data_IF_933216036604
#
_entry.id   IF_933216036604
#
_cell.length_a   1.000
_cell.length_b   1.000
_cell.length_c   1.000
_cell.angle_alpha   90.00
_cell.angle_beta   90.00
_cell.angle_gamma   90.00
#
_symmetry.space_group_name_H-M   'P 1'
#
loop_
_entity.id
_entity.type
_entity.pdbx_description
1 polymer ?
#
# COMPACT_ATOMS: atom_id res chain seq x y z
N UNK A 1 -7.86 -30.20 14.85
CA UNK A 1 -8.85 -29.13 14.68
C UNK A 1 -9.05 -28.22 13.58
N UNK A 2 -10.30 -27.77 12.11
CA UNK A 2 -9.80 -26.80 11.81
C UNK A 2 -10.75 -25.61 12.50
N UNK A 3 -10.27 -24.27 12.34
CA UNK A 3 -10.90 -22.83 12.93
C UNK A 3 -12.50 -22.86 12.55
N UNK A 4 -13.53 -22.87 13.67
CA UNK A 4 -14.63 -22.93 12.80
C UNK A 4 -14.88 -21.56 11.91
N UNK A 5 -14.32 -20.32 11.57
CA UNK A 5 -14.56 -19.44 10.28
C UNK A 5 -14.47 -20.44 8.87
N UNK A 6 -13.70 -21.87 9.34
CA UNK A 6 -13.43 -22.77 8.28
C UNK A 6 -14.48 -23.69 7.76
N UNK A 7 -15.50 -23.26 8.81
CA UNK A 7 -16.25 -24.72 8.60
C UNK A 7 -18.13 -23.74 7.66
N UNK A 8 -17.80 -22.92 7.57
CA UNK A 8 -18.82 -21.34 6.97
C UNK A 8 -18.14 -21.07 5.47
N UNK A 9 -19.49 -21.02 4.57
CA UNK A 9 -18.93 -19.93 3.09
C UNK A 9 -18.77 -18.73 3.73
N UNK A 10 -17.98 -18.21 3.56
CA UNK A 10 -17.58 -16.62 3.50
C UNK A 10 -18.60 -15.79 2.84
N UNK A 11 -18.75 -14.87 3.53
CA UNK A 11 -19.96 -14.09 3.02
C UNK A 11 -19.48 -13.02 1.42
N UNK A 12 -18.43 -13.31 1.25
CA UNK A 12 -18.08 -12.54 -0.39
C UNK A 12 -18.39 -13.67 -1.02
N UNK A 13 -18.11 -15.02 -1.26
CA UNK A 13 -18.49 -16.24 -2.00
C UNK A 13 -19.81 -16.39 -2.07
N UNK A 14 -20.93 -16.17 -0.73
CA UNK A 14 -21.71 -16.50 -1.00
C UNK A 14 -22.63 -15.09 -1.75
N UNK A 15 -22.07 -13.95 -1.74
CA UNK A 15 -22.78 -12.65 -2.39
C UNK A 15 -22.40 -12.79 -4.57
N UNK A 16 -21.27 -13.22 -4.40
CA UNK A 16 -20.89 -13.26 -5.62
C UNK A 16 -21.50 -14.63 -6.38
N UNK A 17 -21.96 -16.20 -5.58
CA UNK A 17 -22.85 -17.01 -6.24
C UNK A 17 -23.78 -16.79 -6.29
N UNK A 18 -24.47 -15.80 -5.38
CA UNK A 18 -25.82 -15.24 -5.24
C UNK A 18 -26.28 -14.17 -6.52
N UNK A 19 -25.02 -13.51 -7.20
CA UNK A 19 -25.20 -13.43 -8.59
C UNK A 19 -25.60 -11.08 -8.07
N UNK A 20 -25.11 -10.74 -6.35
CA UNK A 20 -25.36 -9.84 -5.84
C UNK A 20 -24.60 -8.44 -6.26
N UNK A 21 -23.39 -9.23 -6.35
CA UNK A 21 -22.30 -8.40 -6.96
C UNK A 21 -21.23 -8.61 -7.99
N UNK A 22 -20.69 -7.88 -8.53
CA UNK A 22 -19.43 -8.98 -9.11
C UNK A 22 -18.34 -8.31 -8.67
N UNK A 23 -17.27 -9.35 -9.30
CA UNK A 23 -15.70 -9.32 -8.42
C UNK A 23 -15.21 -8.03 -8.31
N UNK A 24 -15.85 -7.21 -9.00
CA UNK A 24 -15.22 -5.75 -9.59
C UNK A 24 -15.54 -5.36 -7.85
N UNK A 25 -16.45 -4.91 -7.13
CA UNK A 25 -17.09 -4.41 -5.96
C UNK A 25 -16.22 -5.05 -4.70
N UNK A 26 -15.66 -6.41 -5.09
CA UNK A 26 -14.86 -6.86 -3.81
C UNK A 26 -13.45 -6.34 -4.02
N UNK A 27 -13.11 -6.41 -2.57
CA UNK A 27 -11.14 -5.86 -2.68
C UNK A 27 -10.26 -6.65 -4.06
N UNK A 28 -9.22 -6.16 -4.42
CA UNK A 28 -8.54 -6.72 -5.57
C UNK A 28 -8.02 -7.94 -4.89
N UNK A 29 -7.56 -8.53 -3.80
CA UNK A 29 -6.63 -9.35 -3.09
C UNK A 29 -7.85 -10.54 -3.05
N UNK A 30 -9.17 -9.69 -2.34
CA UNK A 30 -10.53 -11.02 -2.36
C UNK A 30 -11.34 -11.41 -3.50
N UNK A 31 -11.04 -10.61 -5.00
CA UNK A 31 -11.60 -11.19 -5.98
C UNK A 31 -10.26 -11.93 -6.64
N UNK A 32 -8.97 -11.49 -6.53
CA UNK A 32 -8.13 -12.77 -7.43
C UNK A 32 -8.35 -14.21 -6.21
N UNK A 33 -9.01 -14.26 -5.14
CA UNK A 33 -8.67 -15.19 -4.36
C UNK A 33 -10.15 -16.37 -4.61
N UNK A 34 -11.07 -15.40 -4.73
CA UNK A 34 -12.46 -15.80 -5.27
C UNK A 34 -12.84 -16.25 -6.41
N UNK A 35 -12.40 -15.83 -7.59
CA UNK A 35 -12.48 -15.59 -8.98
C UNK A 35 -11.22 -15.87 -9.73
N UNK A 36 -10.51 -16.78 -9.09
CA UNK A 36 -9.12 -16.73 -10.43
C UNK A 36 -9.65 -17.63 -11.94
N UNK A 37 -9.46 -16.79 -12.86
CA UNK A 37 -9.86 -16.41 -14.63
C UNK A 37 -10.45 -15.48 -14.90
N UNK A 38 -11.81 -15.00 -13.87
CA UNK A 38 -12.09 -13.16 -14.19
C UNK A 38 -11.24 -12.60 -13.74
N UNK A 39 -10.14 -12.51 -13.27
CA UNK A 39 -9.39 -11.29 -13.61
C UNK A 39 -8.65 -10.49 -14.84
N UNK A 40 -9.79 -9.75 -14.78
CA UNK A 40 -9.34 -8.99 -16.34
C UNK A 40 -7.86 -8.90 -16.00
N UNK A 41 -7.62 -7.50 -16.87
CA UNK A 41 -5.97 -7.13 -16.92
C UNK A 41 -5.94 -6.49 -15.46
N UNK A 42 -4.57 -6.80 -14.92
CA UNK A 42 -4.02 -6.49 -14.13
C UNK A 42 -4.40 -4.69 -13.38
N UNK A 43 -4.36 -4.71 -12.06
CA UNK A 43 -5.28 -3.68 -11.10
C UNK A 43 -5.88 -2.91 -11.95
N UNK A 44 -6.89 -2.95 -12.71
CA UNK A 44 -7.43 -2.22 -13.26
C UNK A 44 -8.50 -1.83 -11.74
N UNK A 45 -7.81 -0.55 -11.09
CA UNK A 45 -8.32 -0.26 -9.86
C UNK A 45 -9.15 1.05 -10.43
N UNK A 46 -10.21 1.44 -10.52
CA UNK A 46 -10.99 1.91 -11.14
C UNK A 46 -10.37 3.42 -11.21
N UNK A 47 -9.89 4.18 -11.64
CA UNK A 47 -9.30 5.84 -11.39
C UNK A 47 -10.42 6.63 -10.98
N UNK A 48 -11.20 6.95 -9.37
CA UNK A 48 -11.80 8.15 -8.69
C UNK A 48 -11.41 7.83 -7.83
N UNK A 49 -11.57 8.63 -7.10
CA UNK A 49 -11.95 10.66 -7.57
C UNK A 49 -10.64 11.26 -7.47
N UNK A 50 -10.22 12.03 -8.81
CA UNK A 50 -9.02 13.25 -8.73
C UNK A 50 -8.56 13.44 -10.26
N UNK A 51 -9.29 12.25 -11.29
CA UNK A 51 -8.37 11.88 -12.44
C UNK A 51 -8.28 13.37 -13.37
N UNK A 52 -8.10 14.42 -12.52
CA UNK A 52 -8.16 15.61 -13.19
C UNK A 52 -7.18 15.91 -12.87
N UNK A 53 -6.51 16.85 -13.17
CA UNK A 53 -5.27 17.91 -13.14
C UNK A 53 -5.54 18.22 -11.57
N UNK A 54 -4.30 18.17 -10.55
CA UNK A 54 -4.38 18.98 -9.53
C UNK A 54 -4.46 20.30 -8.89
N UNK A 55 -5.63 20.82 -8.49
CA UNK A 55 -5.54 22.63 -8.52
C UNK A 55 -4.60 22.67 -7.03
N UNK A 56 -4.28 24.51 -7.33
CA UNK A 56 -3.11 24.81 -6.82
C UNK A 56 -3.12 26.47 -6.69
N UNK A 57 -3.43 27.34 -6.03
CA UNK A 57 -3.36 28.51 -5.92
C UNK A 57 -2.02 28.98 -5.90
N UNK A 58 -1.36 29.70 -6.60
CA UNK A 58 -0.24 30.05 -7.50
C UNK A 58 -0.19 31.43 -7.86
N UNK A 59 0.29 32.49 -7.28
CA UNK A 59 0.34 33.98 -7.29
C UNK A 59 -0.64 34.15 -7.74
N UNK A 60 -2.02 34.22 -6.63
CA UNK A 60 -3.28 34.81 -6.87
C UNK A 60 -4.29 33.95 -7.95
N UNK A 61 -3.67 33.17 -8.70
CA UNK A 61 -3.76 32.22 -10.19
C UNK A 61 -4.49 31.25 -9.77
N UNK A 62 -5.79 30.17 -10.13
CA UNK A 62 -5.66 28.84 -9.84
C UNK A 62 -5.23 27.93 -11.01
N UNK A 63 -3.81 27.15 -10.40
CA UNK A 63 -2.72 26.17 -11.89
C UNK A 63 -3.08 24.73 -11.45
N UNK A 64 -2.71 23.86 -12.74
CA UNK A 64 -3.47 22.76 -12.56
C UNK A 64 -1.83 22.20 -12.45
N UNK A 65 -1.70 20.94 -11.74
CA UNK A 65 -0.98 19.85 -11.99
C UNK A 65 -0.96 18.68 -12.21
N UNK A 66 -0.50 18.16 -13.03
CA UNK A 66 -0.96 16.69 -13.50
C UNK A 66 0.48 16.16 -14.37
N UNK A 67 0.20 14.67 -14.74
CA UNK A 67 0.87 13.66 -15.35
C UNK A 67 1.60 14.50 -17.19
N UNK A 68 2.56 14.44 -17.13
CA UNK A 68 3.30 15.11 -18.31
C UNK A 68 4.32 13.64 -19.15
N UNK A 69 4.41 13.09 -19.68
CA UNK A 69 5.27 11.73 -19.83
C UNK A 69 5.79 11.40 -18.80
N UNK A 70 4.65 11.00 -17.94
CA UNK A 70 5.10 9.90 -16.48
C UNK A 70 5.79 10.78 -15.10
N UNK A 71 6.14 12.14 -15.45
CA UNK A 71 6.54 12.95 -14.24
C UNK A 71 4.86 13.82 -13.97
N UNK A 72 4.78 14.33 -12.42
CA UNK A 72 3.96 14.87 -11.96
C UNK A 72 4.62 16.65 -12.34
N UNK A 73 4.04 17.44 -13.45
CA UNK A 73 4.33 18.32 -13.83
C UNK A 73 3.39 19.50 -13.71
N UNK A 74 3.71 21.19 -13.40
CA UNK A 74 2.86 22.10 -13.14
C UNK A 74 2.61 22.56 -14.44
N UNK A 75 1.01 22.19 -14.95
CA UNK A 75 0.74 22.29 -16.44
C UNK A 75 0.72 23.78 -16.75
N UNK A 76 0.54 24.34 -15.96
CA UNK A 76 0.49 26.16 -16.55
C UNK A 76 1.67 27.24 -15.91
N UNK A 77 2.96 26.32 -15.93
CA UNK A 77 4.45 26.83 -16.27
C UNK A 77 4.70 26.19 -17.43
N UNK A 78 5.66 27.00 -17.76
CA UNK A 78 6.70 27.17 -19.19
C UNK A 78 7.99 25.98 -18.67
N UNK A 79 8.86 25.23 -19.60
CA UNK A 79 9.94 24.65 -18.87
C UNK A 79 11.23 25.57 -18.34
N UNK A 80 11.04 26.83 -18.62
CA UNK A 80 12.23 27.85 -18.38
C UNK A 80 11.75 28.36 -16.61
N UNK A 81 10.53 28.65 -17.01
CA UNK A 81 9.89 29.28 -15.81
C UNK A 81 10.28 27.66 -14.59
N UNK A 82 9.60 26.92 -14.93
CA UNK A 82 9.97 26.20 -13.72
C UNK A 82 11.37 25.62 -13.37
N UNK A 83 12.12 25.81 -14.58
CA UNK A 83 13.82 26.36 -14.10
C UNK A 83 14.30 27.27 -12.98
N UNK A 84 14.08 28.46 -13.77
CA UNK A 84 13.56 30.08 -12.96
C UNK A 84 13.44 29.30 -11.34
N UNK A 85 12.08 29.21 -11.30
CA UNK A 85 11.63 29.19 -10.02
C UNK A 85 11.85 27.95 -9.24
N UNK A 86 12.77 27.06 -9.84
CA UNK A 86 13.30 25.93 -9.42
C UNK A 86 14.85 26.42 -8.63
N UNK A 87 15.59 27.30 -9.46
CA UNK A 87 16.74 28.30 -9.15
C UNK A 87 16.54 29.16 -7.58
N UNK A 88 15.42 29.78 -8.11
CA UNK A 88 14.81 30.82 -7.09
C UNK A 88 14.39 30.27 -5.54
N UNK A 89 13.89 29.52 -5.78
CA UNK A 89 13.43 28.29 -4.47
C UNK A 89 14.74 27.25 -3.94
N UNK A 90 16.22 27.61 -4.27
CA UNK A 90 17.22 26.55 -3.72
C UNK A 90 18.06 28.37 -3.32
N UNK A 91 18.05 29.51 -4.10
CA UNK A 91 18.69 30.18 -3.49
C UNK A 91 17.50 31.22 -1.97
N UNK A 92 16.44 31.06 -1.97
CA UNK A 92 15.59 31.96 -1.36
C UNK A 92 14.79 30.96 -0.09
N UNK A 93 15.14 29.63 -0.66
CA UNK A 93 14.35 28.45 0.13
C UNK A 93 12.82 28.59 0.17
N UNK A 94 12.08 29.55 -0.33
CA UNK A 94 10.69 29.96 -0.51
C UNK A 94 10.33 29.19 -2.63
N UNK A 95 10.00 27.80 -2.54
CA UNK A 95 9.17 27.60 -3.79
C UNK A 95 7.48 27.97 -4.30
N UNK A 96 7.29 28.65 -5.53
CA UNK A 96 6.32 28.66 -5.75
C UNK A 96 5.08 27.26 -5.40
N UNK A 97 4.14 27.83 -5.08
CA UNK A 97 2.82 26.84 -4.34
C UNK A 97 2.69 25.83 -5.32
N UNK A 98 3.07 25.29 -6.52
CA UNK A 98 2.99 24.71 -7.63
C UNK A 98 4.13 23.33 -7.27
N UNK A 99 5.23 24.03 -6.94
CA UNK A 99 6.88 23.45 -6.70
C UNK A 99 6.61 22.78 -5.48
N UNK A 100 6.08 23.24 -4.76
CA UNK A 100 5.53 22.99 -3.07
C UNK A 100 4.93 21.84 -3.43
N UNK A 101 3.94 21.96 -3.71
CA UNK A 101 2.73 20.41 -3.65
C UNK A 101 3.41 19.71 -5.15
N UNK A 102 4.04 20.05 -5.88
CA UNK A 102 5.01 18.72 -6.71
C UNK A 102 5.70 18.06 -5.68
N UNK A 103 6.38 18.58 -4.58
CA UNK A 103 7.44 17.90 -3.96
C UNK A 103 7.03 17.61 -2.56
N UNK A 104 6.08 18.00 -1.79
CA UNK A 104 4.64 17.36 -0.74
C UNK A 104 4.43 16.08 -1.66
N UNK A 105 4.14 16.18 -2.31
CA UNK A 105 3.49 15.09 -3.22
C UNK A 105 4.55 13.38 -3.03
N UNK A 106 5.83 13.98 -3.53
CA UNK A 106 7.13 12.83 -3.68
C UNK A 106 7.70 12.91 -2.00
N UNK A 107 7.38 13.45 -1.04
CA UNK A 107 7.77 13.43 0.11
C UNK A 107 7.11 12.04 0.96
N UNK A 108 5.71 12.48 1.16
CA UNK A 108 4.90 11.34 2.14
C UNK A 108 3.93 10.68 1.10
N UNK A 109 4.46 10.15 -0.18
CA UNK A 109 2.75 9.21 -1.28
C UNK A 109 2.86 8.07 0.02
N UNK A 110 3.25 7.56 1.03
CA UNK A 110 2.86 6.61 1.94
C UNK A 110 2.00 7.05 2.88
N UNK A 111 1.62 8.78 3.43
CA UNK A 111 0.95 9.09 3.89
C UNK A 111 -0.46 9.02 3.14
N UNK A 112 -0.72 8.61 2.45
CA UNK A 112 -1.49 9.06 1.13
C UNK A 112 -2.72 7.74 2.02
N UNK A 113 -3.59 8.16 2.93
CA UNK A 113 -5.00 7.42 2.90
C UNK A 113 -5.26 5.86 2.14
N UNK A 114 -5.29 6.25 0.84
CA UNK A 114 -5.57 5.38 0.32
C UNK A 114 -4.42 4.70 0.23
N UNK A 115 -2.90 4.70 -0.52
CA UNK A 115 -2.14 4.02 -0.20
C UNK A 115 -1.66 3.32 1.01
N UNK A 116 -1.88 3.97 2.66
CA UNK A 116 -2.11 3.53 3.72
C UNK A 116 -2.56 2.42 4.03
N UNK A 117 -4.10 2.17 3.81
CA UNK A 117 -5.04 1.52 3.66
C UNK A 117 -4.89 0.04 2.62
N UNK A 118 -4.11 0.22 1.55
CA UNK A 118 -3.63 -0.90 0.93
C UNK A 118 -2.75 -1.78 1.48
N UNK A 119 -1.41 -0.89 1.91
CA UNK A 119 -0.51 -1.72 2.10
C UNK A 119 -0.84 -2.38 3.35
N UNK A 120 -1.80 -1.71 4.49
CA UNK A 120 -2.51 -2.53 5.57
C UNK A 120 -3.11 -3.47 5.37
N UNK A 121 -3.83 -3.53 3.94
CA UNK A 121 -4.42 -4.97 3.85
C UNK A 121 -3.77 -5.67 3.14
N UNK A 122 -2.32 -5.84 3.03
CA UNK A 122 -1.32 -6.35 2.13
C UNK A 122 -1.53 -6.28 0.67
N UNK A 123 -1.74 -5.16 0.32
CA UNK A 123 -2.44 -4.90 -1.53
C UNK A 123 -1.15 -3.87 -1.66
N UNK A 124 0.48 -4.69 -1.84
CA UNK A 124 1.42 -3.67 -2.70
C UNK A 124 1.36 -3.52 -3.98
N UNK A 125 0.89 -4.16 -4.64
CA UNK A 125 0.61 -3.93 -5.86
C UNK A 125 -0.59 -2.54 -6.27
N UNK A 126 -1.57 -2.66 -5.79
CA UNK A 126 -2.36 -1.34 -5.42
C UNK A 126 -1.90 -0.33 -5.31
N UNK A 127 -1.35 -1.09 -3.95
CA UNK A 127 -0.62 0.55 -3.49
C UNK A 127 0.25 1.14 -4.57
N UNK A 128 1.11 0.39 -4.87
CA UNK A 128 2.19 0.91 -6.30
C UNK A 128 0.79 1.70 -7.28
N UNK A 129 0.52 1.03 -7.47
CA UNK A 129 -0.88 1.34 -9.03
C UNK A 129 -1.16 3.18 -8.54
N UNK A 130 -1.85 2.87 -7.74
CA UNK A 130 -2.07 4.42 -7.10
C UNK A 130 -0.75 5.26 -7.03
N UNK A 131 0.15 5.06 -6.17
CA UNK A 131 1.45 6.11 -6.49
C UNK A 131 2.01 6.26 -8.11
N UNK A 132 1.57 5.29 -8.78
CA UNK A 132 1.62 5.42 -10.43
C UNK A 132 1.37 6.21 -11.15
N UNK A 133 -0.35 5.99 -10.52
CA UNK A 133 -1.24 7.64 -10.99
C UNK A 133 -1.15 8.53 -10.28
N UNK A 134 -0.67 8.57 -9.23
CA UNK A 134 -0.61 10.31 -8.51
C UNK A 134 1.55 10.75 -9.09
N UNK A 135 2.01 9.99 -8.77
CA UNK A 135 2.98 10.82 -9.05
C UNK A 135 3.96 10.42 -10.63
N UNK A 136 3.26 9.48 -11.45
CA UNK A 136 4.05 8.47 -12.83
C UNK A 136 4.91 7.55 -12.60
N UNK A 137 4.77 6.49 -13.35
CA UNK A 137 5.89 5.63 -12.97
C UNK A 137 7.65 5.94 -13.07
N UNK A 138 7.51 7.02 -13.55
CA UNK A 138 9.04 7.27 -13.50
C UNK A 138 9.30 8.29 -11.81
N UNK A 139 8.54 8.42 -11.20
CA UNK A 139 8.59 9.15 -10.15
C UNK A 139 9.60 8.04 -9.07
N UNK A 140 10.91 9.23 -8.27
CA UNK A 140 11.52 9.08 -7.79
C UNK A 140 10.94 8.32 -6.40
N UNK A 141 10.55 6.96 -6.08
CA UNK A 141 10.74 6.81 -5.29
C UNK A 141 11.17 6.71 -3.24
N UNK A 142 11.05 7.75 -2.62
CA UNK A 142 12.21 8.16 -1.78
C UNK A 142 11.56 7.39 -0.64
N UNK A 143 12.36 7.60 0.56
CA UNK A 143 12.52 7.05 1.89
C UNK A 143 11.44 6.39 2.14
N UNK A 144 10.62 6.29 2.86
CA UNK A 144 9.56 5.66 3.72
C UNK A 144 8.72 4.80 3.27
N UNK A 145 8.40 5.07 1.69
CA UNK A 145 7.49 4.15 1.14
C UNK A 145 8.19 2.97 0.13
N UNK A 146 9.45 3.62 0.37
CA UNK A 146 10.25 2.21 0.19
C UNK A 146 10.53 1.13 1.13
N UNK A 147 10.63 1.66 1.94
CA UNK A 147 10.76 0.47 2.90
C UNK A 147 9.11 0.23 3.13
N UNK A 148 8.20 0.86 3.23
CA UNK A 148 7.10 -0.10 3.53
C UNK A 148 6.60 -0.96 2.48
N UNK A 149 7.27 -0.83 1.29
CA UNK A 149 6.68 -2.21 0.39
C UNK A 149 7.59 -2.82 0.09
N UNK A 150 9.52 -2.61 0.31
CA UNK A 150 9.95 -3.65 0.90
C UNK A 150 9.18 -4.60 1.95
N UNK A 151 9.36 -4.03 3.49
CA UNK A 151 8.40 -4.41 4.55
C UNK A 151 7.13 -5.44 3.82
N UNK A 152 6.37 -4.95 2.95
CA UNK A 152 5.33 -5.90 2.84
C UNK A 152 5.81 -6.93 1.94
N UNK A 153 6.44 -6.67 0.84
CA UNK A 153 7.02 -8.08 0.02
C UNK A 153 7.66 -8.86 1.20
N UNK A 154 8.47 -8.65 2.16
CA UNK A 154 8.84 -9.75 3.03
C UNK A 154 7.97 -10.15 3.71
N UNK A 155 6.79 -9.70 4.43
CA UNK A 155 5.79 -10.03 5.08
C UNK A 155 5.09 -10.97 4.37
N UNK A 156 5.01 -10.83 2.82
CA UNK A 156 4.35 -11.76 2.00
C UNK A 156 5.11 -13.13 1.53
N UNK A 157 6.30 -12.82 1.54
CA UNK A 157 7.28 -13.90 1.23
C UNK A 157 7.23 -14.91 2.14
N UNK A 158 7.45 -14.40 3.93
CA UNK A 158 7.48 -14.72 4.60
C UNK A 158 6.84 -15.96 5.31
N UNK A 159 5.59 -15.36 5.07
CA UNK A 159 3.85 -15.47 5.28
C UNK A 159 3.57 -17.20 4.13
N UNK A 160 4.25 -16.86 2.78
CA UNK A 160 4.36 -17.89 1.68
C UNK A 160 4.92 -19.17 1.94
N UNK A 161 6.44 -18.50 2.78
CA UNK A 161 7.21 -19.13 3.43
C UNK A 161 6.74 -20.14 4.65
N UNK A 162 6.32 -19.57 5.20
CA UNK A 162 5.57 -20.26 6.40
C UNK A 162 4.40 -21.38 6.39
N UNK A 163 3.37 -20.60 5.15
CA UNK A 163 2.67 -21.47 4.32
C UNK A 163 2.80 -22.93 3.57
N UNK A 164 4.08 -22.33 3.16
CA UNK A 164 4.72 -24.30 2.04
C UNK A 164 5.75 -24.88 3.08
N UNK A 165 5.31 -24.56 4.62
CA UNK A 165 6.25 -25.48 5.18
C UNK A 165 8.15 -25.18 5.06
N UNK A 166 8.62 -24.27 4.15
CA UNK A 166 9.85 -23.76 4.13
C UNK A 166 10.50 -23.07 4.98
N UNK A 167 9.71 -22.02 5.85
CA UNK A 167 10.13 -21.53 6.98
C UNK A 167 11.09 -22.65 8.05
N UNK A 168 12.38 -22.33 7.77
CA UNK A 168 13.56 -23.94 8.37
C UNK A 168 12.93 -23.82 9.47
N UNK A 169 12.69 -25.21 9.88
CA UNK A 169 12.76 -25.98 11.26
C UNK A 169 13.78 -25.02 12.11
N UNK A 170 13.43 -24.41 12.94
CA UNK A 170 14.29 -23.33 13.96
C UNK A 170 14.71 -24.94 14.72
N UNK A 171 16.11 -24.77 15.74
CA UNK A 171 16.82 -25.34 16.37
C UNK A 171 16.35 -26.27 16.71
N UNK A 172 16.32 -27.81 16.70
CA UNK A 172 15.62 -28.49 17.38
C UNK A 172 15.78 -28.61 18.54
N UNK A 173 14.92 -28.45 19.86
CA UNK A 173 15.04 -28.12 21.29
C UNK A 173 15.82 -29.00 21.40
N UNK A 174 17.36 -28.96 21.97
CA UNK A 174 18.15 -29.50 22.86
C UNK A 174 17.70 -30.20 23.95
N UNK A 175 18.26 -30.94 24.40
CA UNK A 175 17.56 -32.30 25.27
C UNK A 175 17.55 -31.72 26.95
N UNK A 176 18.23 -30.22 26.90
CA UNK A 176 17.96 -29.33 27.76
C UNK A 176 17.04 -28.56 28.38
N UNK A 177 16.06 -28.12 27.46
CA UNK A 177 14.89 -27.56 27.74
C UNK A 177 13.96 -28.39 27.97
N UNK A 178 14.05 -29.52 28.07
CA UNK A 178 12.93 -30.48 28.77
C UNK A 178 12.88 -30.50 29.96
N UNK A 179 13.89 -30.46 30.59
CA UNK A 179 13.89 -30.29 32.15
C UNK A 179 13.57 -29.61 32.70
N UNK A 180 13.24 -28.21 32.21
CA UNK A 180 13.12 -27.31 32.76
C UNK A 180 11.62 -26.78 32.64
N UNK A 181 11.03 -27.58 32.27
CA UNK A 181 9.15 -27.70 32.21
C UNK A 181 8.71 -28.29 33.02
N UNK A 182 9.29 -29.25 34.06
CA UNK A 182 8.88 -30.00 34.84
C UNK A 182 9.19 -29.64 36.42
N UNK A 183 9.35 -28.06 36.18
CA UNK A 183 9.52 -27.61 37.66
C UNK A 183 7.87 -27.00 37.98
N UNK A 184 7.39 -27.56 38.61
CA UNK A 184 5.65 -27.27 39.02
C UNK A 184 5.57 -25.88 39.65
N UNK A 185 4.47 -25.04 38.80
CA UNK A 185 3.79 -23.95 39.73
C UNK A 185 2.54 -24.65 40.40
N UNK A 186 3.49 -24.22 42.17
CA UNK A 186 2.87 -25.01 43.34
C UNK A 186 0.91 -23.68 42.64
N UNK A 187 -0.05 -24.58 42.40
CA UNK A 187 -1.10 -23.71 42.87
C UNK A 187 -1.62 -23.42 44.44
N UNK A 188 -1.57 -22.20 44.78
CA UNK A 188 -2.13 -21.64 45.79
C UNK A 188 -3.72 -21.77 45.71
N UNK A 189 -4.21 -22.76 46.29
CA UNK A 189 -5.45 -22.69 46.88
C UNK A 189 -6.32 -21.81 47.31
N UNK A 190 -6.95 -20.56 47.33
CA UNK A 190 -7.66 -19.88 48.01
C UNK A 190 -8.73 -20.89 48.79
N UNK A 191 -8.25 -20.80 50.24
CA UNK A 191 -9.78 -21.56 51.19
C UNK A 191 -10.37 -20.54 51.16
N UNK A 192 -11.74 -20.16 51.52
CA UNK A 192 -13.01 -19.76 52.20
C UNK A 192 -13.10 -18.07 52.64
#
# INVERSE_FOLDING_TARGET
MLPHAATWESPDLALLRAGLISPDRLHPLVAAALAPGRAGPGPACAPRPGAGPRRVECRGVVHRIGLVDGVLTALDHGPDEIRREQLLAALTGTPVACLRAIDEAHRGPAELDDVRARLDHGDAAGALAVVEALLGPDAALRGGLRDELETAVLRQLSYGLFRAGLTGRGPLPTDRDRRNQHRGHPRHAATR
#
